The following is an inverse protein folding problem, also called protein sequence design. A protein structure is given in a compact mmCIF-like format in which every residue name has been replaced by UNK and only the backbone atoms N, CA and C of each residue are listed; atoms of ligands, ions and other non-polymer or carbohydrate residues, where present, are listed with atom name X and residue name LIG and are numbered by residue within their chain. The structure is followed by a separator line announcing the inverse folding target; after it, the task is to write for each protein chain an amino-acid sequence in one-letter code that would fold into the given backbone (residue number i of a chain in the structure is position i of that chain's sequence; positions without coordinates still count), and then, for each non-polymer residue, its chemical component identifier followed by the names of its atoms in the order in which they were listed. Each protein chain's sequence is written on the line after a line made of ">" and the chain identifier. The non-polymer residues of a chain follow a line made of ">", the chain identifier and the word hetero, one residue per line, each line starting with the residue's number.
data_IF_515632398944
#
_entry.id   IF_515632398944
#
_cell.length_a   1.000
_cell.length_b   1.000
_cell.length_c   1.000
_cell.angle_alpha   90.00
_cell.angle_beta   90.00
_cell.angle_gamma   90.00
#
_symmetry.space_group_name_H-M   'P 1'
#
loop_
_entity.id
_entity.type
_entity.pdbx_description
1 polymer ?
#
# COMPACT_ATOMS: atom_id res chain seq x y z
N UNK A 1 45.09 -1.68 -0.43
CA UNK A 1 44.15 -1.37 -1.20
C UNK A 1 43.41 -2.20 -2.08
N UNK A 2 43.94 -4.01 -2.53
CA UNK A 2 42.65 -5.08 -2.52
C UNK A 2 42.09 -5.56 -1.70
N UNK A 3 41.32 -5.18 -0.19
CA UNK A 3 40.69 -5.39 0.50
C UNK A 3 39.69 -3.96 0.74
N UNK A 4 40.04 -3.21 0.19
CA UNK A 4 39.24 -1.26 -0.11
C UNK A 4 38.36 -1.64 -1.38
N UNK A 5 38.85 -1.87 -2.50
CA UNK A 5 37.77 -2.12 -3.42
C UNK A 5 37.27 -3.36 -3.58
N UNK A 6 37.59 -4.75 -3.11
CA UNK A 6 36.47 -5.65 -2.67
C UNK A 6 35.25 -5.14 -2.08
N UNK A 7 35.70 -4.28 -1.01
CA UNK A 7 34.33 -3.25 -0.16
C UNK A 7 33.53 -2.90 -0.93
N UNK A 8 34.00 -1.87 -1.81
CA UNK A 8 33.13 -0.98 -2.56
C UNK A 8 32.50 -2.20 -3.62
N UNK A 9 33.05 -2.81 -3.81
CA UNK A 9 32.32 -3.82 -5.13
C UNK A 9 31.21 -5.12 -4.77
N UNK A 10 31.24 -5.12 -3.44
CA UNK A 10 30.06 -5.60 -2.62
C UNK A 10 29.20 -4.80 -1.97
N UNK A 11 29.39 -3.76 -1.78
CA UNK A 11 28.37 -2.69 -1.24
C UNK A 11 27.47 -2.44 -2.36
N UNK A 12 28.22 -2.73 -3.95
CA UNK A 12 27.33 -2.26 -5.57
C UNK A 12 26.57 -3.24 -5.44
N UNK A 13 27.33 -4.78 -5.36
CA UNK A 13 26.50 -5.78 -5.21
C UNK A 13 25.12 -5.74 -4.37
N UNK A 14 25.48 -5.54 -3.34
CA UNK A 14 24.25 -5.29 -1.70
C UNK A 14 23.19 -4.40 -2.57
N UNK A 15 23.74 -3.02 -3.11
CA UNK A 15 22.85 -2.08 -3.49
C UNK A 15 22.04 -2.52 -4.84
N UNK A 16 22.90 -3.34 -5.87
CA UNK A 16 21.64 -4.19 -6.52
C UNK A 16 20.54 -5.20 -6.29
N UNK A 17 21.06 -5.70 -5.49
CA UNK A 17 20.48 -7.08 -4.69
C UNK A 17 18.49 -6.23 -4.30
N UNK A 18 19.23 -5.25 -3.31
CA UNK A 18 18.24 -4.28 -2.52
C UNK A 18 17.27 -3.54 -3.76
N UNK A 19 17.97 -2.90 -4.72
CA UNK A 19 16.84 -2.58 -5.71
C UNK A 19 16.06 -3.40 -6.30
N UNK A 20 17.01 -4.91 -7.02
CA UNK A 20 16.04 -5.59 -7.40
C UNK A 20 14.57 -6.27 -6.91
N UNK A 21 15.14 -6.81 -5.32
CA UNK A 21 13.81 -6.95 -4.62
C UNK A 21 12.79 -5.83 -4.22
N UNK A 22 13.51 -4.40 -4.30
CA UNK A 22 12.18 -3.66 -4.20
C UNK A 22 11.46 -3.42 -5.39
N UNK A 23 12.22 -3.46 -6.97
CA UNK A 23 11.55 -3.73 -8.11
C UNK A 23 10.26 -4.45 -7.93
N UNK A 24 10.50 -6.10 -7.81
CA UNK A 24 10.10 -6.77 -7.82
C UNK A 24 9.03 -6.78 -6.96
N UNK A 25 8.95 -6.31 -5.22
CA UNK A 25 8.01 -5.88 -4.11
C UNK A 25 7.10 -4.77 -4.56
N UNK A 26 7.68 -3.93 -5.12
CA UNK A 26 6.71 -2.75 -5.46
C UNK A 26 6.00 -3.42 -6.20
N UNK A 27 5.94 -3.87 -7.89
CA UNK A 27 5.31 -4.54 -8.59
C UNK A 27 4.07 -5.53 -7.95
N UNK A 28 4.41 -6.07 -7.27
CA UNK A 28 3.53 -6.69 -6.45
C UNK A 28 2.44 -6.35 -5.48
N UNK A 29 3.15 -5.18 -4.91
CA UNK A 29 2.48 -4.44 -3.78
C UNK A 29 1.35 -3.75 -4.99
N UNK A 30 1.74 -3.19 -6.18
CA UNK A 30 0.87 -2.20 -7.05
C UNK A 30 -0.11 -2.90 -7.51
N UNK A 31 0.01 -4.71 -7.71
CA UNK A 31 -0.96 -5.30 -8.16
C UNK A 31 -2.09 -5.91 -6.84
N UNK A 32 -1.49 -5.56 -5.61
CA UNK A 32 -2.49 -6.28 -4.69
C UNK A 32 -3.33 -4.93 -4.36
N UNK A 33 -3.14 -3.47 -4.45
CA UNK A 33 -3.37 -2.27 -4.47
C UNK A 33 -4.50 -2.25 -5.58
N UNK A 34 -4.27 -2.03 -6.52
CA UNK A 34 -5.41 -2.33 -8.09
C UNK A 34 -6.50 -3.30 -7.55
N UNK A 35 -6.16 -4.53 -7.26
CA UNK A 35 -6.90 -6.26 -7.25
C UNK A 35 -7.89 -5.54 -6.09
N UNK A 36 -7.69 -4.88 -4.86
CA UNK A 36 -8.28 -4.25 -3.64
C UNK A 36 -9.20 -3.79 -4.58
N UNK A 37 -9.07 -2.63 -5.03
CA UNK A 37 -9.93 -1.66 -5.94
C UNK A 37 -10.89 -2.55 -6.86
N UNK A 38 -10.43 -3.47 -7.67
CA UNK A 38 -11.58 -4.33 -8.52
C UNK A 38 -12.11 -5.02 -7.61
N UNK A 39 -11.98 -5.50 -6.59
CA UNK A 39 -12.65 -6.60 -5.83
C UNK A 39 -13.81 -6.19 -4.67
N UNK A 40 -13.75 -4.15 -4.68
CA UNK A 40 -14.50 -3.85 -4.01
C UNK A 40 -15.81 -3.35 -5.63
N UNK A 41 -15.45 -3.14 -6.38
CA UNK A 41 -16.77 -2.54 -7.42
C UNK A 41 -17.31 -3.77 -7.83
N UNK A 42 -17.07 -5.09 -7.58
CA UNK A 42 -17.48 -6.13 -8.35
C UNK A 42 -18.66 -6.07 -6.65
N UNK A 43 -18.68 -6.42 -5.71
CA UNK A 43 -19.13 -6.71 -4.28
C UNK A 43 -20.49 -5.74 -4.02
N UNK A 44 -20.70 -4.94 -5.07
CA UNK A 44 -21.77 -4.16 -5.02
C UNK A 44 -22.98 -4.75 -5.62
N UNK A 45 -22.96 -6.42 -6.14
CA UNK A 45 -23.66 -6.13 -6.76
C UNK A 45 -24.27 -8.04 -6.21
N UNK A 46 -23.33 -8.39 -5.27
CA UNK A 46 -23.31 -9.65 -4.30
C UNK A 46 -23.44 -10.22 -3.51
N UNK A 47 -24.35 -9.20 -2.42
CA UNK A 47 -23.75 -9.11 -0.93
C UNK A 47 -24.64 -9.86 0.07
N UNK A 48 -24.00 -11.11 0.86
CA UNK A 48 -24.49 -12.38 1.25
C UNK A 48 -23.37 -12.63 2.17
N UNK A 49 -22.46 -12.75 2.22
CA UNK A 49 -21.05 -13.02 2.72
C UNK A 49 -19.96 -12.67 2.50
N UNK A 50 -19.54 -11.30 3.26
CA UNK A 50 -18.02 -11.13 3.44
C UNK A 50 -17.69 -10.29 4.25
N UNK A 51 -18.22 -10.18 5.96
CA UNK A 51 -17.44 -9.62 6.54
C UNK A 51 -15.98 -9.83 6.88
N UNK A 52 -15.02 -11.04 6.40
CA UNK A 52 -14.10 -11.76 6.80
C UNK A 52 -12.58 -11.74 5.74
N UNK A 53 -13.38 -11.23 4.84
CA UNK A 53 -11.88 -11.32 3.46
C UNK A 53 -11.56 -9.78 3.46
N UNK A 54 -11.74 -8.61 3.80
CA UNK A 54 -11.34 -7.40 3.81
C UNK A 54 -10.11 -7.57 4.69
N UNK A 55 -10.16 -8.29 6.04
CA UNK A 55 -9.15 -8.54 7.01
C UNK A 55 -8.38 -8.73 6.94
N UNK A 56 -8.07 -9.77 6.15
CA UNK A 56 -6.96 -10.90 5.62
C UNK A 56 -6.18 -9.85 4.65
N UNK A 57 -6.68 -9.35 3.64
CA UNK A 57 -6.00 -8.28 2.67
C UNK A 57 -5.65 -7.11 3.16
N UNK A 58 -5.98 -6.45 4.05
CA UNK A 58 -5.06 -5.26 4.99
C UNK A 58 -4.01 -5.61 5.79
N UNK A 59 -4.28 -6.90 6.19
CA UNK A 59 -3.02 -7.43 6.80
C UNK A 59 -1.86 -7.55 6.19
N UNK A 60 -1.90 -8.23 4.97
CA UNK A 60 -0.89 -8.20 3.85
C UNK A 60 -0.54 -7.49 3.30
N UNK A 61 -1.39 -5.93 3.30
CA UNK A 61 -0.73 -4.54 2.59
C UNK A 61 0.07 -3.80 3.21
N UNK A 62 -0.47 -4.43 4.96
CA UNK A 62 0.21 -3.44 5.90
C UNK A 62 1.89 -4.36 5.80
N UNK A 63 1.73 -5.83 6.01
CA UNK A 63 3.34 -6.29 6.14
C UNK A 63 3.85 -5.79 4.83
N UNK A 64 3.50 -6.06 3.78
CA UNK A 64 4.36 -5.46 2.55
C UNK A 64 4.57 -3.87 2.47
N UNK A 65 4.11 -3.41 3.10
CA UNK A 65 4.34 -1.64 3.59
C UNK A 65 5.14 -1.66 4.25
N UNK A 66 5.17 -2.03 5.70
CA UNK A 66 6.11 -2.56 6.36
C UNK A 66 8.38 -3.09 5.38
N UNK A 67 7.76 -4.54 5.05
CA UNK A 67 8.66 -5.42 4.20
C UNK A 67 9.12 -3.53 3.29
N UNK A 68 8.93 -3.04 2.68
CA UNK A 68 8.99 -2.03 1.14
C UNK A 68 9.91 -1.11 1.95
N UNK A 69 9.63 -0.67 3.63
CA UNK A 69 9.82 0.74 4.08
C UNK A 69 10.98 -0.12 4.81
N UNK A 70 11.19 -1.31 4.94
CA UNK A 70 12.53 -1.80 5.66
C UNK A 70 13.47 -2.03 4.64
N UNK A 71 13.18 -2.43 3.28
CA UNK A 71 14.16 -2.51 1.94
C UNK A 71 14.76 -1.11 1.72
N UNK A 72 13.76 -0.16 1.74
CA UNK A 72 14.45 1.58 1.32
C UNK A 72 15.18 1.83 2.25
N UNK A 73 15.08 1.66 3.77
CA UNK A 73 15.84 1.79 4.89
C UNK A 73 17.20 1.56 4.35
N UNK A 74 17.20 0.28 4.53
CA UNK A 74 18.13 -0.58 3.71
C UNK A 74 19.18 -0.27 2.95
N UNK A 75 18.50 0.24 1.68
CA UNK A 75 19.26 0.66 0.21
C UNK A 75 19.68 2.23 0.98
N UNK A 76 18.94 3.07 1.40
CA UNK A 76 19.74 4.15 2.00
C UNK A 76 20.71 4.03 2.94
N UNK A 77 21.04 2.85 3.81
CA UNK A 77 22.08 2.76 4.52
C UNK A 77 23.25 2.15 3.38
N UNK A 78 23.23 1.18 2.57
CA UNK A 78 23.96 0.63 1.97
C UNK A 78 24.29 2.26 0.86
N UNK A 79 24.09 3.16 0.37
CA UNK A 79 24.00 4.25 -0.09
C UNK A 79 25.00 5.12 0.36
N UNK A 80 24.78 5.26 1.98
CA UNK A 80 25.23 5.88 2.81
C UNK A 80 27.20 5.40 3.21
N UNK A 81 27.25 4.21 3.49
CA UNK A 81 28.05 3.10 3.36
C UNK A 81 28.94 3.69 1.82
N UNK A 82 28.55 3.13 1.05
CA UNK A 82 29.33 4.19 -0.37
C UNK A 82 29.67 5.39 -0.58
N UNK A 83 28.50 6.34 0.30
CA UNK A 83 29.09 8.33 0.31
C UNK A 83 30.29 7.80 1.39
N UNK A 84 30.56 7.28 2.36
CA UNK A 84 31.44 7.66 3.92
C UNK A 84 32.55 6.81 2.69
N UNK A 85 32.70 5.44 1.76
CA UNK A 85 34.05 5.21 0.97
C UNK A 85 34.45 6.27 0.26
N UNK A 86 33.49 6.99 -0.86
CA UNK A 86 33.80 7.66 -1.34
C UNK A 86 34.70 8.73 -1.01
N UNK A 87 34.37 9.85 0.90
CA UNK A 87 34.85 10.72 1.28
C UNK A 87 36.16 10.28 1.94
N UNK A 88 36.42 8.94 2.14
CA UNK A 88 37.58 8.46 2.20
C UNK A 88 38.58 9.08 1.79
N UNK A 89 39.86 9.70 2.36
CA UNK A 89 41.30 10.57 2.34
C UNK A 89 42.11 9.56 1.27
N UNK A 90 42.79 10.02 0.37
CA UNK A 90 42.96 9.21 -0.82
C UNK A 90 42.59 7.99 -1.94
N UNK A 91 41.41 7.88 -1.72
CA UNK A 91 40.18 7.47 -2.53
C UNK A 91 39.41 8.39 -3.63
N UNK A 92 39.19 9.38 -2.91
CA UNK A 92 38.31 10.53 -3.66
C UNK A 92 39.01 11.63 -4.70
N UNK A 93 40.31 11.48 -4.95
CA UNK A 93 40.69 12.39 -5.25
C UNK A 93 41.39 12.31 -7.05
N UNK A 94 40.14 11.25 -7.37
CA UNK A 94 40.50 10.81 -9.16
C UNK A 94 39.41 10.21 -10.13
N UNK A 95 38.39 9.47 -8.61
CA UNK A 95 37.37 8.39 -9.10
C UNK A 95 36.30 8.88 -9.79
N UNK A 96 36.22 9.88 -10.61
CA UNK A 96 34.70 10.42 -11.00
C UNK A 96 33.81 8.94 -10.89
N UNK A 97 34.62 8.10 -11.92
CA UNK A 97 33.54 6.67 -11.82
C UNK A 97 32.18 6.29 -10.65
N UNK A 98 33.36 6.28 -9.63
CA UNK A 98 33.03 6.25 -7.90
C UNK A 98 31.64 7.06 -7.88
N UNK A 99 31.92 8.45 -8.11
CA UNK A 99 30.85 9.43 -7.23
C UNK A 99 29.55 9.15 -8.65
N UNK A 100 30.38 8.84 -9.75
CA UNK A 100 28.69 8.64 -10.81
C UNK A 100 27.71 7.32 -10.49
N UNK A 101 28.54 6.45 -10.03
CA UNK A 101 27.98 5.48 -9.91
C UNK A 101 27.17 5.58 -8.43
N UNK A 102 28.00 6.15 -7.32
CA UNK A 102 26.98 6.56 -5.95
C UNK A 102 25.97 7.44 -6.67
N UNK A 103 25.87 8.34 -7.33
CA UNK A 103 24.91 9.07 -7.79
C UNK A 103 23.76 8.58 -8.48
N UNK A 104 24.28 7.40 -9.26
CA UNK A 104 23.12 6.47 -10.02
C UNK A 104 22.75 6.09 -8.45
N UNK A 105 23.18 5.35 -8.05
CA UNK A 105 22.21 4.56 -6.91
C UNK A 105 21.35 5.31 -6.05
N UNK A 106 21.63 6.43 -6.14
CA UNK A 106 20.95 7.78 -5.20
C UNK A 106 19.43 8.05 -5.97
N UNK A 107 20.04 8.33 -6.74
CA UNK A 107 18.96 8.96 -8.20
C UNK A 107 17.81 7.25 -8.20
N UNK A 108 18.03 6.17 -8.38
CA UNK A 108 17.15 4.98 -8.37
C UNK A 108 16.54 4.78 -6.93
N UNK A 109 17.47 4.86 -6.08
CA UNK A 109 16.68 4.96 -4.28
C UNK A 109 15.56 6.05 -4.41
N UNK A 110 15.69 7.30 -4.87
CA UNK A 110 14.95 8.23 -4.99
C UNK A 110 13.87 7.75 -6.02
N UNK A 111 13.85 7.58 -7.10
CA UNK A 111 13.15 7.02 -7.86
C UNK A 111 11.85 5.68 -7.39
N UNK A 112 12.23 5.05 -6.51
CA UNK A 112 11.88 3.85 -5.85
C UNK A 112 10.86 4.50 -4.49
N UNK A 113 11.70 5.25 -3.96
CA UNK A 113 11.08 5.96 -2.87
C UNK A 113 9.48 6.47 -3.00
N UNK A 114 9.89 7.24 -4.46
CA UNK A 114 8.61 8.24 -5.15
C UNK A 114 7.69 7.10 -5.48
N UNK A 115 7.98 6.09 -5.75
CA UNK A 115 7.30 5.31 -6.63
C UNK A 115 6.17 4.32 -5.28
N UNK A 116 7.11 4.14 -3.94
CA UNK A 116 6.48 3.79 -3.16
C UNK A 116 5.34 4.44 -2.48
N UNK A 117 5.56 5.77 -2.52
CA UNK A 117 4.58 6.82 -1.57
C UNK A 117 3.59 7.14 -2.36
N UNK A 118 3.57 7.19 -3.92
CA UNK A 118 2.71 7.63 -4.51
C UNK A 118 1.95 6.02 -4.83
N UNK A 119 2.45 4.80 -4.71
CA UNK A 119 1.66 3.86 -4.54
C UNK A 119 0.96 3.44 -3.01
N UNK A 120 1.20 4.10 -2.22
CA UNK A 120 1.13 4.02 -0.21
C UNK A 120 -0.09 4.64 -0.52
N UNK A 121 -0.12 6.01 -1.06
CA UNK A 121 -0.97 7.01 -1.23
C UNK A 121 -2.31 6.83 -1.86
N UNK A 122 -2.06 6.21 -3.42
CA UNK A 122 -3.49 5.21 -3.93
C UNK A 122 -4.29 4.64 -2.92
N UNK A 123 -3.79 3.66 -2.35
CA UNK A 123 -3.80 2.94 -1.10
C UNK A 123 -4.73 3.23 -0.22
N UNK A 124 -4.16 4.30 0.59
CA UNK A 124 -4.88 5.09 1.64
C UNK A 124 -6.03 5.76 1.39
N UNK A 125 -5.91 6.02 0.10
CA UNK A 125 -7.43 7.10 -0.61
C UNK A 125 -8.14 5.66 -0.99
N UNK A 126 -8.00 4.38 -1.75
CA UNK A 126 -9.12 3.51 -1.53
C UNK A 126 -9.63 2.80 -0.37
N UNK A 127 -8.62 2.93 0.43
CA UNK A 127 -9.39 2.50 2.25
C UNK A 127 -10.18 3.14 2.86
N UNK A 128 -9.93 4.51 2.72
CA UNK A 128 -10.73 5.84 3.56
C UNK A 128 -12.16 5.64 2.25
N UNK A 129 -12.05 5.58 1.27
CA UNK A 129 -13.07 5.51 0.55
C UNK A 129 -14.29 4.37 0.90
N UNK A 130 -13.43 2.87 1.17
CA UNK A 130 -13.96 2.10 1.74
C UNK A 130 -14.62 2.16 2.81
N UNK A 131 -13.81 2.74 4.07
CA UNK A 131 -14.10 2.88 5.37
C UNK A 131 -15.43 4.33 5.17
N UNK A 132 -15.77 4.86 4.67
CA UNK A 132 -16.70 5.79 4.26
C UNK A 132 -18.09 4.93 3.67
N UNK A 133 -17.14 4.68 2.77
CA UNK A 133 -18.85 3.40 2.27
C UNK A 133 -19.61 2.75 2.89
N UNK A 134 -18.80 1.85 3.32
CA UNK A 134 -18.76 0.55 4.84
C UNK A 134 -19.57 1.64 5.86
N UNK A 135 -19.28 2.84 6.44
CA UNK A 135 -20.22 3.12 7.41
C UNK A 135 -22.07 4.07 6.39
N UNK A 136 -21.86 4.44 5.34
CA UNK A 136 -23.24 5.02 5.09
C UNK A 136 -24.32 3.57 4.85
N UNK A 137 -23.16 2.55 4.67
CA UNK A 137 -23.92 1.53 3.86
C UNK A 137 -24.74 0.94 5.72
N UNK A 138 -23.67 0.54 6.63
CA UNK A 138 -24.23 0.27 8.06
C UNK A 138 -25.52 1.08 8.42
N UNK A 139 -25.42 2.73 8.24
CA UNK A 139 -26.48 3.91 8.62
C UNK A 139 -27.65 3.62 8.10
N UNK A 140 -27.91 2.99 6.76
CA UNK A 140 -28.55 2.48 5.38
C UNK A 140 -29.41 1.49 6.05
N UNK A 141 -28.89 0.51 6.49
CA UNK A 141 -29.29 -0.71 6.75
C UNK A 141 -29.95 -0.60 8.09
N UNK A 142 -29.55 0.35 9.25
CA UNK A 142 -29.71 -0.05 10.27
C UNK A 142 -31.14 1.12 10.22
N UNK A 143 -31.28 1.95 9.10
CA UNK A 143 -32.22 2.45 9.16
C UNK A 143 -33.10 2.17 8.25
N UNK A 144 -33.16 1.03 7.26
CA UNK A 144 -33.76 0.06 6.60
C UNK A 144 -34.84 -1.22 7.39
N UNK A 145 -33.86 -1.19 8.79
CA UNK A 145 -34.10 -2.14 9.72
C UNK A 145 -34.94 -2.00 10.78
N UNK A 146 -35.03 -0.37 11.10
CA UNK A 146 -35.52 0.08 12.28
C UNK A 146 -36.67 0.81 10.77
N UNK A 147 -36.97 1.40 9.95
CA UNK A 147 -38.47 1.21 8.98
C UNK A 147 -39.18 0.18 9.52
N UNK A 148 -38.56 -0.73 9.08
CA UNK A 148 -39.73 -2.10 8.82
C UNK A 148 -40.49 -2.09 10.03
N UNK A 149 -40.12 -1.94 10.96
CA UNK A 149 -40.80 -1.63 12.46
C UNK A 149 -42.02 -0.58 12.19
N UNK A 150 -41.51 0.22 11.48
CA UNK A 150 -42.90 1.64 11.10
C UNK A 150 -43.82 0.98 9.87
N UNK A 151 -43.16 0.54 9.18
CA UNK A 151 -44.23 -0.34 7.89
C UNK A 151 -44.98 -1.28 8.73
N UNK A 152 -44.89 -2.03 9.77
CA UNK A 152 -45.59 -3.02 10.10
C UNK A 152 -46.89 -1.78 10.86
N UNK A 153 -46.79 -1.38 11.35
CA UNK A 153 -47.26 -0.15 11.90
C UNK A 153 -48.32 0.41 11.00
N UNK A 154 -47.67 0.86 10.29
CA UNK A 154 -48.40 1.70 8.81
C UNK A 154 -49.27 0.64 8.11
N UNK A 155 -48.91 -0.63 7.75
CA UNK A 155 -49.40 -1.69 7.63
C UNK A 155 -50.92 -2.10 8.30
N UNK A 156 -50.72 -2.05 9.47
CA UNK A 156 -51.66 -2.25 10.23
C UNK A 156 -52.72 -1.40 10.29
N UNK A 157 -52.37 0.15 10.73
CA UNK A 157 -53.29 1.20 10.05
C UNK A 157 -54.22 0.99 9.09
N UNK A 158 -52.96 0.75 7.81
CA UNK A 158 -54.03 0.63 6.19
C UNK A 158 -55.36 -0.45 6.20
N UNK A 159 -54.97 -1.12 7.03
CA UNK A 159 -55.49 -2.69 7.27
C UNK A 159 -57.13 -2.31 8.21
N UNK A 160 -56.81 -1.44 8.98
CA UNK A 160 -57.81 -1.16 9.75
C UNK A 160 -58.79 -0.30 9.08
N UNK A 161 -58.45 0.89 8.53
CA UNK A 161 -59.26 1.80 7.27
C UNK A 161 -59.99 0.71 6.16
N UNK A 162 -59.44 -0.42 5.88
CA UNK A 162 -60.29 -1.49 5.02
C UNK A 162 -61.43 -1.73 5.71
N UNK A 163 -61.26 -2.23 6.74
CA UNK A 163 -62.78 -3.07 8.01
C UNK A 163 -63.43 -1.66 8.07
N UNK A 164 -63.35 -0.36 8.49
CA UNK A 164 -64.06 0.39 8.57
C UNK A 164 -64.57 1.16 7.36
N UNK A 165 -64.54 0.25 5.82
CA UNK A 165 -65.45 0.76 4.84
C UNK A 165 -66.80 -0.21 4.67
N UNK A 166 -66.58 -1.05 5.64
CA UNK A 166 -67.94 -2.07 5.45
C UNK A 166 -69.02 -1.67 6.05
#
# INVERSE_FOLDING_TARGET
>A
MAASSNYWEDLRKQARQLENELDLKLVSFSKLCTSYSSSVNRDQRTRDSRSDSGSSQDNMLVAMTTELEQLLANLTAVNDKMAEYTNTPGVSSHNAALMHTLQRHRDILQDYTHEFHKTKSNFLSLREREDLLGSVHRDIESYKSSSGVNNRKTELFLKEHEHLRK
#
